data_IF_788367730746
#
_entry.id   IF_788367730746
#
_cell.length_a   1.000
_cell.length_b   1.000
_cell.length_c   1.000
_cell.angle_alpha   90.00
_cell.angle_beta   90.00
_cell.angle_gamma   90.00
#
_symmetry.space_group_name_H-M   'P 1'
#
loop_
_entity.id
_entity.type
_entity.pdbx_description
1 polymer ?
#
# COMPACT_ATOMS: atom_id res chain seq x y z
N UNK A 1 -33.78 54.95 -1.26
CA UNK A 1 -34.34 53.55 -1.31
C UNK A 1 -34.05 53.35 -3.50
N UNK A 2 -33.58 52.11 -4.15
CA UNK A 2 -32.86 51.01 -3.21
C UNK A 2 -31.21 51.58 -3.87
N UNK A 3 -31.16 50.23 -3.06
CA UNK A 3 -29.03 50.02 -3.50
C UNK A 3 -28.79 49.44 -4.25
N UNK A 4 -27.76 49.97 -5.06
CA UNK A 4 -27.17 48.80 -5.21
C UNK A 4 -25.47 48.74 -5.70
N UNK A 5 -24.65 48.31 -5.43
CA UNK A 5 -23.10 48.64 -5.64
C UNK A 5 -23.03 47.63 -6.69
N UNK A 6 -22.46 47.64 -8.15
CA UNK A 6 -21.95 47.22 -9.32
C UNK A 6 -20.05 46.64 -9.01
N UNK A 7 -20.25 45.80 -8.01
CA UNK A 7 -19.02 45.00 -8.14
C UNK A 7 -18.41 44.15 -8.93
N UNK A 8 -17.87 44.22 -10.22
CA UNK A 8 -17.33 43.88 -11.02
C UNK A 8 -16.67 42.32 -10.68
N UNK A 9 -17.16 41.16 -11.43
CA UNK A 9 -17.43 39.37 -11.26
C UNK A 9 -15.90 39.57 -11.67
N UNK A 10 -14.97 39.01 -10.85
CA UNK A 10 -13.66 38.62 -11.50
C UNK A 10 -13.39 37.47 -10.85
N UNK A 11 -13.44 36.09 -10.88
CA UNK A 11 -13.30 35.01 -10.66
C UNK A 11 -11.81 34.47 -10.58
N UNK A 12 -11.64 33.82 -9.71
CA UNK A 12 -10.75 33.64 -9.17
C UNK A 12 -9.92 32.08 -10.04
N UNK A 13 -8.45 32.03 -10.28
CA UNK A 13 -8.00 31.33 -11.19
C UNK A 13 -7.69 30.09 -10.85
N UNK A 14 -8.80 28.96 -11.12
CA UNK A 14 -8.38 27.66 -10.68
C UNK A 14 -7.68 26.42 -11.50
N UNK A 15 -7.91 26.55 -12.60
CA UNK A 15 -6.99 26.21 -13.88
C UNK A 15 -5.06 26.24 -13.72
N UNK A 16 -4.91 27.29 -13.52
CA UNK A 16 -3.21 27.36 -13.39
C UNK A 16 -2.33 26.26 -12.43
N UNK A 17 -3.52 26.07 -11.34
CA UNK A 17 -2.90 25.29 -10.28
C UNK A 17 -2.32 23.22 -10.89
N UNK A 18 -3.63 23.09 -11.71
CA UNK A 18 -3.84 21.93 -12.19
C UNK A 18 -3.09 21.45 -13.33
N UNK A 19 -2.28 22.88 -14.07
CA UNK A 19 -1.30 22.57 -14.99
C UNK A 19 -0.01 22.35 -14.72
N UNK A 20 0.27 23.06 -13.28
CA UNK A 20 1.79 22.97 -12.78
C UNK A 20 2.02 21.23 -12.19
N UNK A 21 1.33 20.97 -11.50
CA UNK A 21 1.34 19.84 -10.98
C UNK A 21 1.79 18.68 -11.99
N UNK A 22 1.09 18.53 -13.11
CA UNK A 22 1.65 17.31 -14.36
C UNK A 22 2.81 17.81 -15.07
N UNK A 23 3.53 18.89 -15.06
CA UNK A 23 5.01 19.05 -15.73
C UNK A 23 6.10 19.01 -15.14
N UNK A 24 6.20 18.33 -14.00
CA UNK A 24 7.28 17.95 -13.78
C UNK A 24 7.53 16.42 -13.53
N UNK A 25 7.38 15.91 -14.62
CA UNK A 25 7.55 14.48 -14.58
C UNK A 25 8.03 14.17 -15.87
N UNK A 26 8.60 14.62 -16.93
CA UNK A 26 8.81 14.36 -18.42
C UNK A 26 10.31 14.85 -19.05
N UNK A 27 11.05 14.11 -18.63
CA UNK A 27 12.57 13.98 -19.10
C UNK A 27 13.28 13.22 -18.13
N UNK A 28 14.59 12.03 -18.42
CA UNK A 28 15.14 11.52 -19.35
C UNK A 28 15.02 9.91 -18.98
N UNK A 29 14.95 9.07 -20.29
CA UNK A 29 16.28 8.93 -21.13
C UNK A 29 15.34 8.00 -22.33
N UNK A 30 15.89 7.12 -23.42
CA UNK A 30 16.14 6.00 -24.03
C UNK A 30 16.96 5.08 -23.76
N UNK A 31 16.76 3.82 -24.00
CA UNK A 31 17.47 2.89 -24.46
C UNK A 31 17.91 1.92 -22.59
N UNK A 32 18.35 0.67 -22.94
CA UNK A 32 18.77 -0.33 -23.96
C UNK A 32 18.09 -1.77 -23.27
N UNK A 33 18.48 -2.75 -24.69
CA UNK A 33 18.35 -4.12 -24.13
C UNK A 33 18.66 -4.86 -23.10
N UNK A 34 17.36 -6.00 -23.03
CA UNK A 34 17.87 -7.28 -22.51
C UNK A 34 18.55 -8.14 -22.48
N UNK A 35 18.68 -8.95 -21.06
CA UNK A 35 18.69 -10.64 -21.37
C UNK A 35 17.63 -11.09 -20.69
N UNK A 36 17.52 -12.44 -21.28
CA UNK A 36 16.66 -13.68 -20.36
C UNK A 36 17.58 -15.14 -19.61
N UNK A 37 16.93 -15.76 -19.38
CA UNK A 37 16.92 -17.43 -19.16
C UNK A 37 16.54 -17.40 -17.67
N UNK A 38 15.46 -18.79 -18.02
CA UNK A 38 15.08 -19.43 -17.05
C UNK A 38 15.34 -20.36 -16.48
N UNK A 39 15.01 -21.52 -15.47
CA UNK A 39 15.64 -22.77 -14.92
C UNK A 39 14.50 -23.36 -14.41
N UNK A 40 13.71 -24.54 -14.74
CA UNK A 40 13.14 -25.52 -14.56
C UNK A 40 13.70 -26.48 -13.57
N UNK A 41 12.85 -26.93 -12.21
CA UNK A 41 13.16 -27.92 -11.44
C UNK A 41 11.75 -28.52 -11.35
N UNK A 42 10.73 -29.75 -11.46
CA UNK A 42 11.61 -31.08 -11.42
C UNK A 42 11.52 -32.12 -10.77
N UNK A 43 10.02 -32.74 -10.84
CA UNK A 43 9.13 -33.27 -9.48
C UNK A 43 9.75 -35.35 -10.08
N UNK A 44 9.86 -35.15 -8.84
CA UNK A 44 9.55 -36.88 -8.82
C UNK A 44 8.81 -37.38 -7.95
N UNK A 45 8.20 -39.04 -7.86
CA UNK A 45 7.14 -39.50 -7.63
C UNK A 45 6.90 -39.94 -6.19
N UNK A 46 6.11 -40.36 -5.75
CA UNK A 46 5.72 -40.80 -4.40
C UNK A 46 5.46 -42.53 -4.38
N UNK A 47 6.39 -42.75 -3.42
CA UNK A 47 6.18 -44.49 -3.33
C UNK A 47 4.86 -44.77 -2.34
N UNK A 48 3.70 -45.07 -3.11
CA UNK A 48 2.61 -46.11 -1.80
C UNK A 48 2.96 -47.11 -0.74
N UNK A 49 2.76 -47.10 0.44
CA UNK A 49 3.45 -47.91 1.39
C UNK A 49 1.73 -48.37 2.02
N UNK A 50 1.36 -49.10 2.06
CA UNK A 50 -0.64 -49.38 2.49
C UNK A 50 -0.10 -49.76 4.69
N UNK A 51 -0.74 -49.00 4.74
CA UNK A 51 -0.19 -49.83 6.37
C UNK A 51 -1.94 -48.99 6.76
N UNK A 52 -2.79 -49.87 7.35
CA UNK A 52 -3.95 -49.87 8.68
C UNK A 52 -3.50 -48.82 10.10
N UNK A 53 -2.95 -47.67 9.81
CA UNK A 53 -3.08 -46.66 11.18
C UNK A 53 -4.59 -46.22 11.10
N UNK A 54 -5.51 -45.98 12.39
CA UNK A 54 -6.09 -45.66 12.61
C UNK A 54 -6.49 -43.78 13.07
N UNK A 55 -6.06 -43.31 12.42
CA UNK A 55 -6.12 -42.05 11.93
C UNK A 55 -7.10 -41.25 13.14
N UNK A 56 -6.53 -41.06 14.67
CA UNK A 56 -7.10 -40.05 15.30
C UNK A 56 -7.10 -38.77 14.71
N UNK A 57 -7.78 -37.97 14.16
CA UNK A 57 -7.67 -36.55 13.10
C UNK A 57 -7.33 -35.81 14.83
N UNK A 58 -6.50 -34.94 15.02
CA UNK A 58 -5.73 -34.98 16.31
C UNK A 58 -5.55 -33.39 15.23
N UNK A 59 -6.52 -32.27 15.69
CA UNK A 59 -6.53 -31.27 15.06
C UNK A 59 -4.65 -30.37 15.65
N UNK A 60 -3.78 -30.86 15.12
CA UNK A 60 -2.76 -29.94 15.24
C UNK A 60 -3.24 -28.67 15.03
N UNK A 61 -3.23 -27.77 15.84
CA UNK A 61 -3.36 -26.08 15.45
C UNK A 61 -2.12 -25.76 14.63
N UNK A 62 -2.41 -25.59 13.42
CA UNK A 62 -1.05 -25.58 12.34
C UNK A 62 -0.94 -23.22 13.00
N UNK A 63 0.05 -23.63 13.99
CA UNK A 63 0.19 -22.47 14.20
C UNK A 63 1.13 -21.82 12.81
N UNK A 64 0.14 -20.75 12.15
CA UNK A 64 0.83 -20.13 11.04
C UNK A 64 1.97 -19.27 11.23
N UNK A 65 2.96 -19.63 10.57
CA UNK A 65 4.18 -18.84 10.68
C UNK A 65 4.11 -17.42 10.63
N UNK A 66 4.48 -16.65 11.63
CA UNK A 66 3.82 -15.06 12.19
C UNK A 66 4.92 -14.62 11.13
N UNK A 67 3.91 -13.89 10.35
CA UNK A 67 4.39 -13.02 9.52
C UNK A 67 5.34 -12.01 9.66
N UNK A 68 6.35 -12.03 10.59
CA UNK A 68 6.48 -10.98 11.47
C UNK A 68 7.14 -9.70 10.36
N UNK A 69 7.08 -8.71 9.79
CA UNK A 69 7.49 -7.54 9.55
C UNK A 69 8.37 -7.04 10.93
N UNK A 70 9.27 -6.06 10.24
CA UNK A 70 10.48 -5.52 11.66
C UNK A 70 9.82 -4.11 11.60
N UNK A 71 8.62 -4.16 12.54
CA UNK A 71 7.96 -2.99 12.79
C UNK A 71 8.70 -1.46 13.19
N UNK A 72 10.02 -1.68 13.81
CA UNK A 72 10.43 -0.50 14.39
C UNK A 72 10.56 -0.24 12.84
N UNK A 73 11.14 -1.01 11.66
CA UNK A 73 12.00 0.42 10.45
C UNK A 73 10.44 0.21 9.93
N UNK A 74 9.09 -0.19 9.75
CA UNK A 74 8.57 -0.26 8.85
C UNK A 74 7.40 0.70 9.35
N UNK A 75 7.32 1.55 10.79
CA UNK A 75 6.85 2.60 11.16
C UNK A 75 7.73 3.96 10.83
N UNK A 76 9.17 3.68 10.57
CA UNK A 76 9.68 4.66 10.19
C UNK A 76 9.85 4.84 8.66
N UNK A 77 9.01 3.65 8.05
CA UNK A 77 9.14 4.13 6.39
C UNK A 77 7.56 4.81 6.17
N UNK A 78 6.55 4.40 7.32
CA UNK A 78 5.34 4.84 7.05
C UNK A 78 5.30 6.68 7.59
N UNK A 79 6.49 6.98 8.52
CA UNK A 79 6.96 8.49 8.67
C UNK A 79 7.00 9.23 7.81
N UNK A 80 7.81 8.66 6.40
CA UNK A 80 8.15 9.15 4.92
C UNK A 80 7.15 9.06 4.01
N UNK A 81 6.24 7.93 3.73
CA UNK A 81 5.55 7.68 2.49
C UNK A 81 3.93 8.01 3.15
N UNK A 82 3.75 8.01 4.33
CA UNK A 82 2.54 8.28 4.74
C UNK A 82 1.97 9.91 4.30
N UNK A 83 1.28 10.65 4.27
CA UNK A 83 0.82 12.34 4.45
C UNK A 83 1.54 12.86 5.81
N UNK A 84 1.29 13.90 5.78
CA UNK A 84 1.79 14.31 7.00
C UNK A 84 0.25 14.97 7.74
N UNK A 85 -0.48 15.09 6.51
CA UNK A 85 -2.21 15.88 7.16
C UNK A 85 -2.71 14.86 7.88
N UNK A 86 -2.30 13.48 7.85
CA UNK A 86 -3.59 12.72 8.81
C UNK A 86 -2.78 12.33 10.02
N UNK A 87 -1.85 13.07 10.33
CA UNK A 87 -0.77 13.52 11.80
C UNK A 87 -0.09 12.32 12.21
N UNK A 88 0.19 12.11 12.93
CA UNK A 88 1.05 10.75 13.40
C UNK A 88 0.08 9.35 14.05
N UNK A 89 -0.83 9.84 14.49
CA UNK A 89 -1.66 8.52 14.74
C UNK A 89 -2.13 8.03 14.13
N UNK A 90 -3.15 8.90 12.96
CA UNK A 90 -3.46 8.57 11.48
C UNK A 90 -2.54 7.46 10.99
N UNK A 91 -0.96 8.12 10.84
CA UNK A 91 0.18 7.34 10.54
C UNK A 91 0.25 6.10 10.72
N UNK A 92 0.27 6.07 12.26
CA UNK A 92 0.80 4.53 13.26
C UNK A 92 -0.84 3.45 13.05
N UNK A 93 -1.83 4.17 13.03
CA UNK A 93 -3.16 3.50 12.27
C UNK A 93 -2.53 3.12 11.06
N UNK A 94 -2.29 3.70 10.54
CA UNK A 94 -2.49 2.99 8.67
C UNK A 94 -1.29 2.06 8.06
N UNK A 95 -0.20 1.95 9.48
CA UNK A 95 0.85 1.16 9.27
C UNK A 95 0.15 -0.08 9.67
N UNK A 96 -0.42 0.10 10.94
CA UNK A 96 -1.15 -1.23 11.89
C UNK A 96 -2.02 -1.84 10.90
N UNK A 97 -3.14 -0.66 10.60
CA UNK A 97 -3.69 -1.42 9.05
C UNK A 97 -3.18 -2.54 8.21
N UNK A 98 -2.12 -2.46 8.32
CA UNK A 98 -0.90 -2.87 6.80
C UNK A 98 -0.35 -4.06 7.21
N UNK A 99 -0.29 -3.89 8.53
CA UNK A 99 0.54 -4.81 9.04
C UNK A 99 -0.48 -6.14 9.58
N UNK A 100 -1.98 -5.65 9.93
CA UNK A 100 -2.97 -6.67 10.43
C UNK A 100 -3.37 -7.12 8.65
N UNK A 101 -3.17 -6.72 7.53
CA UNK A 101 -3.72 -7.10 6.20
C UNK A 101 -2.81 -7.84 5.59
N UNK A 102 -1.46 -8.25 5.93
CA UNK A 102 -0.15 -9.09 5.76
C UNK A 102 -0.68 -10.22 6.61
N UNK A 103 -0.80 -9.98 8.20
CA UNK A 103 -1.14 -11.01 8.66
C UNK A 103 -2.56 -11.94 8.65
N UNK A 104 -3.57 -11.24 8.06
CA UNK A 104 -4.42 -11.96 7.91
C UNK A 104 -4.61 -12.22 6.01
N UNK A 105 -3.35 -11.60 5.40
CA UNK A 105 -3.29 -12.75 4.06
C UNK A 105 -2.88 -14.46 3.82
N UNK A 106 -3.95 -15.01 3.31
CA UNK A 106 -3.96 -16.24 2.51
C UNK A 106 -3.16 -15.99 1.41
N UNK A 107 -1.96 -16.88 0.92
CA UNK A 107 -1.25 -16.79 -0.34
C UNK A 107 -1.53 -17.73 -0.77
N UNK A 108 -1.83 -17.88 -2.31
CA UNK A 108 -2.19 -18.51 -2.95
C UNK A 108 -3.48 -19.57 -2.67
N UNK A 109 -4.77 -18.36 -2.31
CA UNK A 109 -5.98 -18.95 -2.04
C UNK A 109 -6.71 -18.84 -3.43
N UNK A 110 -7.57 -19.21 -3.83
CA UNK A 110 -8.58 -19.11 -5.09
C UNK A 110 -9.27 -17.83 -4.99
N UNK A 111 -8.96 -16.95 -5.64
CA UNK A 111 -9.33 -15.93 -6.25
C UNK A 111 -11.06 -15.96 -5.98
N UNK A 112 -11.70 -15.35 -5.24
CA UNK A 112 -13.41 -15.28 -5.70
C UNK A 112 -13.64 -14.57 -7.31
N UNK A 113 -14.44 -15.84 -7.93
CA UNK A 113 -14.64 -15.54 -9.31
C UNK A 113 -16.02 -14.68 -9.63
N UNK A 114 -15.81 -13.60 -9.95
CA UNK A 114 -17.04 -13.00 -10.15
C UNK A 114 -17.79 -14.10 -11.51
N UNK A 115 -19.28 -13.63 -11.69
CA UNK A 115 -19.71 -13.94 -12.32
C UNK A 115 -19.53 -13.38 -13.74
N UNK A 116 -19.88 -14.65 -14.57
CA UNK A 116 -18.86 -14.43 -16.47
C UNK A 116 -17.47 -14.96 -16.54
N UNK A 117 -16.71 -15.45 -15.48
CA UNK A 117 -15.17 -15.80 -15.54
C UNK A 117 -15.40 -17.41 -15.57
N UNK A 118 -14.66 -17.76 -16.14
CA UNK A 118 -14.88 -19.23 -16.34
C UNK A 118 -13.70 -19.66 -16.11
N UNK A 119 -12.60 -19.08 -16.11
CA UNK A 119 -11.42 -19.46 -15.38
C UNK A 119 -11.01 -19.22 -14.11
N UNK A 120 -10.94 -20.62 -12.98
CA UNK A 120 -10.07 -20.17 -11.66
C UNK A 120 -9.00 -19.60 -11.35
N UNK A 121 -8.70 -18.71 -10.96
CA UNK A 121 -7.69 -17.67 -10.30
C UNK A 121 -7.06 -17.81 -9.11
N UNK A 122 -6.24 -17.61 -8.80
CA UNK A 122 -5.43 -17.85 -7.58
C UNK A 122 -4.10 -16.38 -6.95
N UNK A 123 -4.43 -15.86 -5.49
CA UNK A 123 -3.95 -14.97 -5.47
C UNK A 123 -2.47 -14.88 -5.28
N UNK A 124 -1.47 -13.71 -5.71
CA UNK A 124 0.00 -13.89 -5.67
C UNK A 124 0.50 -15.02 -4.31
N UNK A 125 1.88 -15.18 -4.35
CA UNK A 125 2.39 -16.31 -2.82
C UNK A 125 2.42 -14.95 -2.24
N UNK A 126 3.16 -15.65 -0.55
CA UNK A 126 2.94 -14.16 0.25
C UNK A 126 4.16 -13.67 0.44
N UNK A 127 3.74 -12.34 0.20
CA UNK A 127 4.88 -11.11 0.26
C UNK A 127 5.76 -10.84 0.93
N UNK A 128 5.61 -11.85 2.46
CA UNK A 128 5.58 -10.71 3.64
C UNK A 128 7.54 -11.24 4.01
N UNK A 129 7.98 -12.47 3.44
CA UNK A 129 9.90 -12.75 3.33
C UNK A 129 10.31 -11.98 2.31
N UNK A 130 9.74 -11.02 1.27
CA UNK A 130 10.20 -10.59 0.22
C UNK A 130 9.98 -8.98 0.74
N UNK A 131 8.88 -8.63 1.41
CA UNK A 131 8.75 -7.02 2.06
C UNK A 131 10.11 -6.98 3.58
N UNK A 132 10.12 -8.04 4.16
CA UNK A 132 10.68 -8.53 4.97
C UNK A 132 12.49 -8.16 4.70
N UNK A 133 12.74 -8.94 3.47
CA UNK A 133 14.12 -8.42 2.99
C UNK A 133 14.03 -6.87 2.64
N UNK A 134 13.68 -6.54 2.14
CA UNK A 134 14.11 -5.15 1.48
C UNK A 134 13.63 -4.30 3.12
N UNK A 135 13.08 -4.15 4.17
CA UNK A 135 13.01 -3.57 5.43
C UNK A 135 14.67 -3.53 5.98
N UNK A 136 15.19 -4.78 5.82
CA UNK A 136 16.25 -5.31 6.31
C UNK A 136 17.59 -4.45 5.68
N UNK A 137 17.12 -4.52 4.05
CA UNK A 137 18.11 -3.89 2.64
C UNK A 137 17.95 -2.42 3.55
N UNK A 138 16.49 -1.70 3.48
CA UNK A 138 17.05 -0.39 3.95
C UNK A 138 17.66 -0.44 5.51
N UNK A 139 17.73 -1.15 6.15
CA UNK A 139 18.46 -0.78 7.16
C UNK A 139 19.67 -0.99 7.38
N UNK A 140 20.49 -1.80 6.32
CA UNK A 140 21.77 -1.60 5.52
C UNK A 140 22.36 -0.65 4.61
N UNK A 141 21.65 0.08 4.16
CA UNK A 141 21.35 1.40 3.15
C UNK A 141 21.66 2.29 4.48
N UNK A 142 21.01 2.71 5.32
CA UNK A 142 20.90 3.85 6.21
C UNK A 142 22.52 3.49 7.01
N UNK A 143 22.68 2.15 7.54
CA UNK A 143 24.05 2.07 8.14
C UNK A 143 24.84 2.68 6.90
N UNK A 144 25.24 2.43 6.12
CA UNK A 144 26.09 2.71 4.79
C UNK A 144 26.26 4.00 4.52
N UNK A 145 25.11 4.64 4.55
CA UNK A 145 24.62 6.01 4.28
C UNK A 145 25.08 7.08 5.46
N UNK A 146 24.31 6.92 6.43
CA UNK A 146 24.27 7.70 7.36
C UNK A 146 25.41 7.02 9.16
N UNK A 147 26.05 5.58 8.72
CA UNK A 147 26.26 5.21 9.86
C UNK A 147 25.56 5.21 11.28
N UNK A 148 24.11 5.00 10.90
CA UNK A 148 23.26 4.46 11.85
C UNK A 148 21.80 3.98 11.00
N UNK A 149 21.12 2.96 12.25
CA UNK A 149 19.82 2.42 11.32
C UNK A 149 18.57 3.27 10.66
N UNK A 150 18.19 3.18 10.12
CA UNK A 150 16.84 3.58 9.38
C UNK A 150 15.86 4.30 10.62
N UNK A 151 15.61 3.51 11.25
CA UNK A 151 14.78 3.83 12.77
C UNK A 151 14.73 5.31 13.13
N UNK A 152 16.86 5.50 12.87
CA UNK A 152 17.06 6.18 14.20
C UNK A 152 17.61 7.65 13.36
N UNK A 153 17.34 6.92 11.73
CA UNK A 153 17.59 8.37 11.33
C UNK A 153 16.83 9.61 11.29
N UNK A 154 16.92 10.95 11.48
CA UNK A 154 16.03 12.03 11.23
C UNK A 154 15.19 11.74 10.18
N UNK A 155 13.71 12.58 9.91
CA UNK A 155 12.84 12.47 8.37
C UNK A 155 13.35 12.60 7.32
N UNK A 156 14.99 13.66 7.46
CA UNK A 156 15.36 14.39 6.03
C UNK A 156 16.54 12.30 5.71
N UNK A 157 17.28 12.37 6.48
CA UNK A 157 17.59 11.31 6.42
C UNK A 157 17.09 10.00 6.11
N UNK A 158 15.85 9.72 6.39
CA UNK A 158 15.29 8.90 6.12
C UNK A 158 14.46 9.20 4.35
N UNK A 159 13.96 10.41 4.66
CA UNK A 159 14.07 10.62 2.71
C UNK A 159 14.92 10.11 1.78
N UNK A 160 16.45 10.70 2.39
CA UNK A 160 17.06 10.45 1.35
C UNK A 160 17.65 8.91 1.13
N UNK A 161 17.53 8.03 2.15
CA UNK A 161 17.51 6.66 1.85
C UNK A 161 16.59 6.21 1.24
N UNK A 162 15.55 6.23 1.76
CA UNK A 162 14.25 6.06 0.98
C UNK A 162 14.39 5.98 -0.37
N UNK A 163 14.46 7.66 -0.86
CA UNK A 163 15.09 7.78 -2.38
C UNK A 163 15.89 7.27 -2.91
N UNK A 164 17.35 6.71 -2.79
CA UNK A 164 17.82 5.74 -2.44
C UNK A 164 17.62 4.62 -3.12
N UNK A 165 16.98 3.51 -2.51
CA UNK A 165 16.13 2.79 -2.16
C UNK A 165 15.14 2.29 -3.52
N UNK A 166 14.73 3.34 -3.61
CA UNK A 166 13.84 3.41 -5.12
C UNK A 166 13.83 3.81 -5.93
N UNK A 167 15.15 4.24 -6.22
CA UNK A 167 15.83 4.89 -7.39
C UNK A 167 15.75 4.26 -8.66
N UNK A 168 15.94 3.13 -8.92
CA UNK A 168 15.64 2.19 -9.86
C UNK A 168 14.53 1.69 -10.09
N UNK A 169 13.21 1.88 -9.44
CA UNK A 169 11.91 1.46 -9.56
C UNK A 169 10.91 2.57 -10.33
N UNK A 170 10.67 2.74 -12.00
CA UNK A 170 10.14 3.27 -12.25
C UNK A 170 8.62 2.79 -12.13
N UNK A 171 7.90 3.85 -10.88
CA UNK A 171 6.61 3.72 -10.39
C UNK A 171 5.53 5.07 -10.99
N UNK A 172 5.35 5.27 -12.35
CA UNK A 172 4.74 5.96 -12.94
C UNK A 172 3.31 6.10 -12.60
N UNK A 173 2.69 5.10 -11.54
CA UNK A 173 1.29 5.32 -11.31
C UNK A 173 1.83 3.92 -10.03
N UNK A 174 1.08 4.05 -8.82
CA UNK A 174 0.82 3.52 -7.44
C UNK A 174 0.33 2.18 -8.19
N UNK A 175 1.20 1.18 -7.58
CA UNK A 175 1.00 -0.09 -8.31
C UNK A 175 -0.69 -0.71 -7.14
N UNK A 176 -0.72 -1.84 -7.44
CA UNK A 176 -1.60 -2.58 -6.34
C UNK A 176 -1.43 -3.51 -5.24
N UNK A 177 -1.34 -2.89 -3.76
CA UNK A 177 -0.18 -2.87 -2.52
C UNK A 177 0.21 -4.57 -3.06
N UNK A 178 -0.40 -6.02 -3.13
CA UNK A 178 0.18 -6.91 -3.31
C UNK A 178 1.55 -6.72 -4.59
N UNK A 179 1.11 -5.99 -5.85
CA UNK A 179 2.14 -5.98 -6.75
C UNK A 179 3.15 -5.07 -6.83
N UNK A 180 2.83 -4.81 -5.30
CA UNK A 180 4.01 -3.19 -5.34
C UNK A 180 5.30 -4.12 -4.98
N UNK A 181 6.36 -3.28 -6.40
CA UNK A 181 8.01 -3.85 -6.13
C UNK A 181 8.85 -3.82 -4.81
N UNK A 182 7.93 -2.51 -4.26
CA UNK A 182 9.24 -2.25 -2.20
C UNK A 182 7.87 -1.95 -1.68
N UNK A 183 7.98 -2.85 -0.48
CA UNK A 183 6.71 -2.70 1.25
C UNK A 183 6.98 -1.48 1.37
N UNK A 184 7.53 -0.22 0.91
CA UNK A 184 7.31 1.04 0.85
C UNK A 184 6.23 1.44 0.20
N UNK A 185 6.00 1.07 -1.16
CA UNK A 185 5.13 1.44 -2.10
C UNK A 185 4.14 0.61 -1.77
N UNK A 186 3.92 -0.44 -1.27
CA UNK A 186 2.61 -1.59 -1.28
C UNK A 186 1.82 -0.74 0.04
N UNK A 187 2.60 0.01 1.06
CA UNK A 187 2.13 0.45 2.37
C UNK A 187 1.62 1.57 2.07
N UNK A 188 1.95 2.77 1.15
CA UNK A 188 1.59 3.35 0.41
C UNK A 188 0.55 3.17 -0.67
N UNK A 189 0.44 2.34 -1.32
CA UNK A 189 -1.08 1.79 -2.08
C UNK A 189 -1.84 0.94 -1.53
N UNK A 190 -1.94 0.32 0.05
CA UNK A 190 -2.44 0.14 0.63
C UNK A 190 -3.33 1.14 1.62
N UNK A 191 -2.46 1.95 1.97
CA UNK A 191 -3.14 3.02 2.63
C UNK A 191 -4.27 3.96 1.96
N UNK A 192 -3.52 4.04 0.63
CA UNK A 192 -4.19 5.29 -0.61
C UNK A 192 -5.75 3.90 -1.21
N UNK A 193 -5.73 3.47 -1.17
CA UNK A 193 -6.62 2.58 -1.16
C UNK A 193 -8.06 2.03 -0.04
N UNK A 194 -7.10 2.46 1.36
CA UNK A 194 -8.38 2.80 2.62
C UNK A 194 -9.65 4.17 2.14
N UNK A 195 -10.64 3.68 3.42
CA UNK A 195 -11.71 4.38 3.34
C UNK A 195 -11.38 5.82 3.97
N UNK A 196 -10.04 5.69 4.55
CA UNK A 196 -9.85 7.15 5.20
C UNK A 196 -9.11 8.13 4.09
N UNK A 197 -8.22 7.37 3.14
CA UNK A 197 -7.77 8.19 1.71
C UNK A 197 -8.76 8.45 0.83
N UNK A 198 -9.68 7.83 0.78
CA UNK A 198 -10.69 8.35 -0.45
C UNK A 198 -11.76 9.25 0.34
N UNK A 199 -11.70 9.14 1.38
CA UNK A 199 -12.75 11.01 2.17
C UNK A 199 -12.15 11.64 2.23
N UNK A 200 -10.58 11.58 2.48
CA UNK A 200 -9.61 13.01 2.54
C UNK A 200 -9.73 13.20 1.01
N UNK A 201 -9.65 12.56 -0.24
CA UNK A 201 -9.20 12.69 -1.16
C UNK A 201 -10.67 13.83 -2.28
N UNK A 202 -11.71 13.11 -1.39
CA UNK A 202 -13.17 13.41 -1.60
C UNK A 202 -13.46 14.77 -0.80
N UNK A 203 -13.21 15.39 0.49
CA UNK A 203 -13.54 15.87 1.04
C UNK A 203 -14.59 15.69 1.98
N UNK A 204 -15.14 14.16 1.86
CA UNK A 204 -16.54 13.86 2.01
C UNK A 204 -16.48 12.54 3.26
N UNK A 205 -17.71 11.88 3.51
CA UNK A 205 -17.51 11.07 4.48
C UNK A 205 -17.88 9.62 2.83
N UNK A 206 -17.57 9.18 2.00
CA UNK A 206 -17.63 8.21 1.15
C UNK A 206 -18.00 6.94 1.88
N UNK A 207 -16.25 6.67 2.84
CA UNK A 207 -16.22 5.37 3.63
C UNK A 207 -16.46 4.22 2.71
N UNK A 208 -15.63 4.01 1.22
CA UNK A 208 -15.61 3.07 0.26
C UNK A 208 -15.52 1.73 1.31
N UNK A 209 -15.80 0.73 0.67
CA UNK A 209 -15.81 -0.35 1.80
C UNK A 209 -16.27 -1.12 2.84
N UNK A 210 -17.13 0.13 3.43
CA UNK A 210 -17.37 -0.43 4.31
C UNK A 210 -19.31 -0.04 3.88
N UNK A 211 -19.83 -1.33 4.76
CA UNK A 211 -21.48 -1.00 4.58
C UNK A 211 -21.81 0.10 5.32
N UNK A 212 -22.92 0.71 4.58
CA UNK A 212 -23.70 1.30 5.53
C UNK A 212 -25.00 0.73 5.72
N UNK A 213 -26.11 1.33 6.50
CA UNK A 213 -27.80 1.30 6.52
C UNK A 213 -28.41 1.34 4.98
N UNK A 214 -29.16 0.83 4.88
CA UNK A 214 -30.40 0.85 3.66
C UNK A 214 -31.10 2.46 3.69
N UNK A 215 -31.08 2.99 5.23
CA UNK A 215 -31.66 3.69 5.35
C UNK A 215 -31.07 5.59 5.33
N UNK A 216 -31.15 5.92 4.11
CA UNK A 216 -30.76 7.22 3.93
C UNK A 216 -29.75 7.14 2.49
N UNK A 217 -29.54 5.93 2.16
CA UNK A 217 -28.82 5.60 1.22
C UNK A 217 -28.46 6.64 -0.32
N UNK A 218 -30.08 7.81 -0.53
CA UNK A 218 -29.97 8.80 -1.28
C UNK A 218 -29.21 10.22 -0.92
N UNK A 219 -29.37 10.10 0.45
CA UNK A 219 -28.79 11.16 1.48
C UNK A 219 -27.14 11.66 0.53
N UNK A 220 -26.75 12.77 0.55
CA UNK A 220 -25.57 13.16 -0.41
C UNK A 220 -24.67 12.70 1.37
N UNK A 221 -23.00 12.49 1.01
CA UNK A 221 -22.15 12.11 1.56
C UNK A 221 -22.02 13.25 2.48
N UNK A 222 -21.88 13.30 4.07
CA UNK A 222 -21.73 14.36 4.51
C UNK A 222 -19.91 14.94 4.19
N UNK A 223 -19.98 16.14 4.31
CA UNK A 223 -18.42 16.76 4.06
C UNK A 223 -17.77 16.23 5.40
N UNK A 224 -16.30 15.33 4.99
CA UNK A 224 -14.96 15.14 6.42
C UNK A 224 -14.48 16.07 7.23
N UNK A 225 -14.78 17.29 6.53
CA UNK A 225 -14.35 18.07 7.49
C UNK A 225 -15.45 19.69 7.93
N UNK A 226 -15.69 19.66 9.15
CA UNK A 226 -16.73 20.65 9.58
C UNK A 226 -15.83 20.98 10.96
N UNK A 227 -14.96 22.54 11.20
CA UNK A 227 -14.64 23.13 12.60
C UNK A 227 -16.00 23.01 13.09
N UNK A 228 -16.27 23.49 14.66
CA UNK A 228 -16.91 23.95 15.14
C UNK A 228 -17.21 25.26 14.24
N UNK A 229 -18.66 25.63 14.22
CA UNK A 229 -18.74 27.22 14.16
C UNK A 229 -19.89 27.34 16.16
#
# INVERSE_FOLDING_TARGET
MPDDPSASNAAPETHASRRRFLKAAGAVAASAAAATVGSTVGCAPSTSGDGEGKATREEVPQALPTRTLDRRTLDAVGDVVLPSTIGSAGRAQAVEAFVTWVDEYDPVAEEMHGYGYADVRYLPPDPAPGWQSQLIGLDLLAQRMRQRAFAECDATARRDVLTAALASIDAQRLPAPLGAPHVALALLSHWANSPGAWDLALEATVAPNTCRQLDGIDAKPRRAFGGTA
#
